data_IF_169768583416
#
_entry.id   IF_169768583416
#
_cell.length_a   1.000
_cell.length_b   1.000
_cell.length_c   1.000
_cell.angle_alpha   90.00
_cell.angle_beta   90.00
_cell.angle_gamma   90.00
#
_symmetry.space_group_name_H-M   'P 1'
#
loop_
_entity.id
_entity.type
_entity.pdbx_description
1 polymer ?
#
# COMPACT_ATOMS: atom_id res chain seq x y z
N UNK A 1 11.32 18.29 14.61
CA UNK A 1 11.48 17.84 15.68
C UNK A 1 10.00 16.54 15.60
N UNK A 2 9.08 16.67 15.13
CA UNK A 2 8.12 15.46 15.59
C UNK A 2 8.26 14.47 14.22
N UNK A 3 9.08 14.65 13.53
CA UNK A 3 8.97 13.71 12.04
C UNK A 3 9.86 13.02 12.47
N UNK A 4 11.28 12.90 13.47
CA UNK A 4 11.89 12.53 13.53
C UNK A 4 11.48 11.04 14.62
N UNK A 5 10.85 12.00 15.39
CA UNK A 5 10.12 10.84 16.78
C UNK A 5 9.31 9.89 16.14
N UNK A 6 8.73 10.00 15.09
CA UNK A 6 7.40 9.46 14.37
C UNK A 6 8.58 8.54 13.53
N UNK A 7 9.50 8.75 12.81
CA UNK A 7 10.36 7.73 11.18
C UNK A 7 11.38 6.70 13.07
N UNK A 8 11.57 7.03 13.90
CA UNK A 8 12.13 5.92 15.09
C UNK A 8 11.25 5.35 15.80
N UNK A 9 10.04 5.61 15.56
CA UNK A 9 8.18 4.43 15.96
C UNK A 9 8.19 3.92 14.64
N UNK A 10 8.10 4.53 13.83
CA UNK A 10 7.79 3.70 12.27
C UNK A 10 8.95 2.09 12.48
N UNK A 11 10.49 2.67 12.34
CA UNK A 11 11.97 1.79 12.51
C UNK A 11 11.43 0.64 13.34
N UNK A 12 11.05 1.38 14.43
CA UNK A 12 11.07 0.01 15.87
C UNK A 12 9.45 -0.74 15.44
N UNK A 13 8.64 -0.60 15.10
CA UNK A 13 7.25 -1.02 14.42
C UNK A 13 7.60 -1.99 13.25
N UNK A 14 8.30 -1.45 12.15
CA UNK A 14 8.67 -2.65 10.74
C UNK A 14 10.13 -3.29 11.54
N UNK A 15 10.30 -3.45 12.46
CA UNK A 15 11.67 -4.29 13.13
C UNK A 15 10.56 -5.45 14.03
N UNK A 16 9.60 -5.18 14.66
CA UNK A 16 8.79 -5.69 15.36
C UNK A 16 7.54 -6.64 14.31
N UNK A 17 7.18 -6.26 13.05
CA UNK A 17 6.58 -7.07 12.08
C UNK A 17 7.19 -7.92 11.44
N UNK A 18 8.78 -7.60 10.66
CA UNK A 18 9.54 -8.50 10.26
C UNK A 18 10.41 -9.68 11.29
N UNK A 19 10.06 -9.43 12.74
CA UNK A 19 10.52 -10.28 13.40
C UNK A 19 9.73 -11.62 13.86
N UNK A 20 8.34 -10.90 14.15
CA UNK A 20 6.91 -11.60 14.24
C UNK A 20 6.97 -12.97 13.15
N UNK A 21 6.99 -11.72 11.85
CA UNK A 21 6.84 -12.49 10.45
C UNK A 21 7.70 -14.36 10.41
N UNK A 22 9.20 -13.58 10.36
CA UNK A 22 10.14 -14.30 10.30
C UNK A 22 10.27 -15.53 11.27
N UNK A 23 10.12 -15.31 12.70
CA UNK A 23 9.92 -16.43 13.76
C UNK A 23 8.19 -17.31 13.45
N UNK A 24 7.12 -16.81 12.78
CA UNK A 24 6.70 -18.05 12.17
C UNK A 24 6.43 -18.66 11.15
N UNK A 25 7.10 -17.80 9.95
CA UNK A 25 7.82 -18.48 9.21
C UNK A 25 8.65 -19.64 9.51
N UNK A 26 9.34 -19.65 10.12
CA UNK A 26 10.16 -21.44 10.37
C UNK A 26 9.34 -22.62 10.76
N UNK A 27 8.25 -22.10 11.72
CA UNK A 27 7.06 -22.66 11.82
C UNK A 27 5.86 -23.27 11.07
N UNK A 28 6.03 -22.64 10.20
CA UNK A 28 4.92 -22.10 8.76
C UNK A 28 5.65 -23.32 7.46
N UNK A 29 6.79 -22.86 7.41
CA UNK A 29 7.18 -23.83 6.55
C UNK A 29 7.15 -25.08 6.97
N UNK A 30 7.94 -25.92 8.47
CA UNK A 30 7.40 -27.11 8.97
C UNK A 30 6.28 -27.38 8.57
N UNK A 31 5.22 -26.95 8.79
CA UNK A 31 3.91 -27.50 8.30
C UNK A 31 3.19 -27.41 6.91
N UNK A 32 4.29 -26.95 5.99
CA UNK A 32 4.02 -26.30 4.76
C UNK A 32 2.69 -25.20 4.80
N UNK A 33 2.38 -24.99 5.87
CA UNK A 33 1.47 -23.34 5.70
C UNK A 33 1.84 -22.16 5.49
N UNK A 34 1.07 -21.32 4.45
CA UNK A 34 1.61 -19.77 4.35
C UNK A 34 2.36 -18.98 5.84
N UNK A 35 2.78 -18.35 5.68
CA UNK A 35 3.29 -17.61 7.29
C UNK A 35 2.39 -16.75 7.44
N UNK A 36 1.60 -16.62 9.13
CA UNK A 36 0.89 -15.81 9.04
C UNK A 36 1.11 -14.42 9.72
N UNK A 37 0.43 -13.73 8.55
CA UNK A 37 0.38 -12.25 8.92
C UNK A 37 -1.08 -11.41 8.56
N UNK A 38 -1.32 -9.97 9.23
CA UNK A 38 -2.36 -9.36 8.98
C UNK A 38 -1.52 -8.45 7.89
N UNK A 39 -0.89 -8.45 7.21
CA UNK A 39 -0.52 -7.40 6.22
C UNK A 39 -1.09 -5.93 6.39
N UNK A 40 -2.68 -6.20 6.56
CA UNK A 40 -3.34 -5.28 6.32
C UNK A 40 -3.45 -3.90 7.96
N UNK A 41 -3.75 -4.90 9.20
CA UNK A 41 -3.24 -4.36 10.41
C UNK A 41 -1.74 -3.48 10.40
N UNK A 42 -0.85 -4.25 9.83
CA UNK A 42 0.34 -3.84 9.87
C UNK A 42 0.58 -2.74 9.41
N UNK A 43 -0.11 -2.78 8.45
CA UNK A 43 0.03 -1.20 6.78
C UNK A 43 -0.55 0.05 7.39
N UNK A 44 -1.56 -0.15 8.22
CA UNK A 44 -2.58 0.34 8.25
C UNK A 44 -1.41 1.05 9.94
N UNK A 45 -1.07 0.65 11.07
CA UNK A 45 -0.23 0.93 12.36
C UNK A 45 0.71 2.06 11.87
N UNK A 46 1.38 1.01 10.45
CA UNK A 46 2.60 2.04 10.43
C UNK A 46 2.88 3.55 9.37
N UNK A 47 1.46 3.21 8.67
CA UNK A 47 1.06 5.07 8.43
C UNK A 47 0.68 5.63 8.84
N UNK A 48 0.31 5.35 10.37
CA UNK A 48 -0.70 6.15 11.23
C UNK A 48 0.21 6.54 11.74
N UNK A 49 1.60 5.59 12.09
CA UNK A 49 2.61 6.26 13.23
C UNK A 49 3.51 7.01 11.83
N UNK A 50 3.59 7.11 11.01
CA UNK A 50 3.95 8.18 9.89
C UNK A 50 3.63 9.00 9.36
N UNK A 51 2.19 8.75 9.62
CA UNK A 51 1.45 10.35 9.42
C UNK A 51 1.29 11.58 10.38
N UNK A 52 0.95 10.59 11.58
CA UNK A 52 0.36 11.34 12.56
C UNK A 52 -0.90 11.15 12.65
N UNK A 53 -1.21 10.32 12.12
CA UNK A 53 -3.07 9.72 12.22
C UNK A 53 -3.50 9.04 12.58
N UNK A 54 -4.76 9.37 13.03
CA UNK A 54 -4.79 8.01 14.37
C UNK A 54 -6.28 6.83 12.96
N UNK A 55 -5.85 5.75 14.01
CA UNK A 55 -6.91 4.68 13.30
C UNK A 55 -8.23 5.14 13.84
N UNK A 56 -9.24 4.38 13.39
CA UNK A 56 -10.76 4.30 13.94
C UNK A 56 -11.51 4.11 15.16
N UNK A 57 -10.64 3.77 16.34
CA UNK A 57 -10.93 2.73 17.34
C UNK A 57 -11.99 1.59 16.90
N UNK A 58 -11.91 0.70 15.89
CA UNK A 58 -12.21 -0.54 15.70
C UNK A 58 -13.74 0.05 15.19
N UNK A 59 -14.30 1.16 14.71
CA UNK A 59 -15.14 1.56 14.05
C UNK A 59 -15.15 1.47 12.63
N UNK A 60 -16.59 0.76 11.90
CA UNK A 60 -16.82 0.97 10.44
C UNK A 60 -15.98 1.90 9.79
N UNK A 61 -15.37 2.27 8.50
CA UNK A 61 -15.64 3.03 7.79
C UNK A 61 -13.88 3.06 6.84
N UNK A 62 -13.33 4.28 6.84
CA UNK A 62 -11.93 4.05 5.99
C UNK A 62 -10.97 3.74 6.59
N UNK A 63 -9.73 3.20 6.67
CA UNK A 63 -8.35 3.15 8.03
C UNK A 63 -7.99 3.29 8.32
N UNK A 64 -8.20 5.31 8.12
CA UNK A 64 -8.11 6.16 9.04
C UNK A 64 -9.14 7.04 9.36
N UNK A 65 -8.42 7.79 10.33
CA UNK A 65 -9.81 9.00 11.18
C UNK A 65 -9.61 10.22 9.68
N UNK A 66 -8.92 10.99 9.29
CA UNK A 66 -8.97 11.81 8.25
C UNK A 66 -9.82 11.34 6.79
N UNK A 67 -10.04 10.11 6.78
CA UNK A 67 -10.68 9.60 5.85
C UNK A 67 -10.33 8.68 4.75
N UNK A 68 -8.60 9.00 5.48
CA UNK A 68 -7.69 8.05 4.24
C UNK A 68 -7.73 6.62 4.52
N UNK A 69 -7.27 5.82 2.84
CA UNK A 69 -7.00 4.50 3.33
C UNK A 69 -6.26 3.49 2.77
N UNK A 70 -5.68 2.63 3.40
CA UNK A 70 -4.92 1.84 3.29
C UNK A 70 -4.51 0.38 2.90
N UNK A 71 -3.46 0.29 1.85
CA UNK A 71 -3.58 -1.12 0.81
C UNK A 71 -2.50 -1.57 1.60
N UNK A 72 -1.86 -2.75 1.83
CA UNK A 72 -0.91 -3.50 1.86
C UNK A 72 -0.86 -4.68 1.45
N UNK A 73 0.25 -4.89 1.26
CA UNK A 73 0.39 -6.15 0.22
C UNK A 73 2.06 -6.71 0.50
N UNK A 74 2.40 -8.12 1.14
CA UNK A 74 3.56 -9.02 1.37
C UNK A 74 3.97 -9.62 0.29
N UNK A 75 5.30 -9.40 0.13
CA UNK A 75 6.17 -10.30 -0.94
C UNK A 75 6.96 -10.56 -0.08
N UNK A 76 7.43 -10.99 1.29
CA UNK A 76 8.15 -12.16 1.42
C UNK A 76 8.39 -13.20 1.24
N UNK A 77 7.38 -14.17 1.05
CA UNK A 77 7.98 -15.27 0.93
C UNK A 77 6.44 -15.22 -0.19
N UNK A 78 5.68 -14.77 -0.37
CA UNK A 78 4.79 -14.69 -1.37
C UNK A 78 5.27 -15.80 -2.65
N UNK A 79 4.31 -16.92 -2.92
CA UNK A 79 3.96 -17.73 -4.07
C UNK A 79 3.57 -16.38 -5.28
N UNK A 80 2.46 -16.35 -5.11
CA UNK A 80 2.05 -15.64 -6.05
C UNK A 80 2.25 -13.92 -6.18
N UNK A 81 1.96 -13.05 -7.47
CA UNK A 81 2.39 -12.41 -7.31
C UNK A 81 1.54 -11.23 -6.45
N UNK A 82 2.22 -10.39 -5.42
CA UNK A 82 1.44 -9.56 -4.65
C UNK A 82 0.52 -8.60 -5.71
N UNK A 83 -0.32 -8.29 -4.84
CA UNK A 83 -0.89 -7.19 -5.58
C UNK A 83 -1.57 -6.35 -4.50
N UNK A 84 -2.11 -4.92 -4.49
CA UNK A 84 -3.27 -4.25 -3.85
C UNK A 84 -4.19 -4.39 -4.18
N UNK A 85 -5.23 -4.85 -3.25
CA UNK A 85 -6.62 -5.27 -3.50
C UNK A 85 -7.59 -4.56 -3.35
N UNK A 86 -8.42 -4.04 -3.36
CA UNK A 86 -9.17 -3.16 -3.41
C UNK A 86 -9.49 -1.72 -3.43
N UNK A 87 -8.45 -1.36 -4.20
CA UNK A 87 -8.01 0.07 -4.27
C UNK A 87 -9.10 1.18 -4.33
N UNK A 88 -10.27 1.02 -5.09
CA UNK A 88 -11.36 1.49 -5.46
C UNK A 88 -12.27 0.65 -4.96
N UNK A 89 -13.53 1.35 -4.69
CA UNK A 89 -15.18 0.47 -4.37
C UNK A 89 -15.48 0.26 -5.36
N UNK A 90 -15.64 -1.22 -5.56
CA UNK A 90 -16.70 -1.81 -6.34
C UNK A 90 -17.17 -2.86 -5.86
N UNK A 91 -18.77 -3.03 -6.35
CA UNK A 91 -19.54 -4.17 -6.08
C UNK A 91 -19.91 -4.18 -3.85
N UNK A 92 -19.92 -3.20 -3.50
CA UNK A 92 -20.12 -2.99 -2.20
C UNK A 92 -21.70 -2.21 -1.87
N UNK A 93 -21.74 -2.17 -0.71
CA UNK A 93 -23.05 -2.07 -0.13
C UNK A 93 -23.02 -0.12 -0.01
N UNK A 94 -21.91 0.62 0.06
CA UNK A 94 -21.80 1.75 -0.05
C UNK A 94 -22.34 2.39 -1.02
N UNK A 95 -23.18 3.61 -1.38
CA UNK A 95 -23.96 4.55 -1.77
C UNK A 95 -22.95 4.71 -2.98
N UNK A 96 -21.90 5.10 -2.52
CA UNK A 96 -20.74 5.62 -3.60
C UNK A 96 -19.57 4.42 -4.28
N UNK A 97 -20.24 2.88 -4.13
CA UNK A 97 -19.76 1.93 -4.91
C UNK A 97 -19.69 2.20 -6.02
N UNK A 98 -19.36 2.02 -6.72
CA UNK A 98 -18.72 1.45 -8.59
C UNK A 98 -19.09 3.40 -9.00
N UNK A 99 -18.31 4.21 -8.53
CA UNK A 99 -18.62 4.98 -8.81
C UNK A 99 -17.12 6.25 -8.51
N UNK A 100 -16.68 7.33 -9.33
CA UNK A 100 -15.72 8.33 -9.11
C UNK A 100 -16.04 8.85 -7.84
N UNK A 101 -16.91 9.04 -7.22
CA UNK A 101 -17.98 9.18 -6.16
C UNK A 101 -16.85 9.05 -4.80
N UNK A 102 -16.63 7.76 -4.70
CA UNK A 102 -15.89 7.20 -3.84
C UNK A 102 -14.18 7.91 -3.52
N UNK A 103 -13.84 8.38 -5.11
CA UNK A 103 -12.37 9.11 -4.87
C UNK A 103 -12.74 10.44 -4.39
N UNK A 104 -13.64 10.80 -4.53
CA UNK A 104 -13.78 12.48 -3.89
C UNK A 104 -13.90 12.71 -2.46
N UNK A 105 -14.15 11.39 -1.84
CA UNK A 105 -14.05 11.38 -0.37
C UNK A 105 -13.11 10.75 0.15
N UNK A 106 -11.99 10.60 -0.16
CA UNK A 106 -10.48 9.65 0.10
C UNK A 106 -9.98 10.68 -0.44
N UNK A 107 -9.07 11.49 0.92
CA UNK A 107 -8.14 12.52 0.52
C UNK A 107 -6.97 12.45 0.40
N UNK A 108 -6.27 10.51 1.22
CA UNK A 108 -5.12 9.84 0.88
C UNK A 108 -5.24 8.44 0.35
N UNK A 109 -4.60 8.30 -0.18
CA UNK A 109 -4.29 6.46 -0.66
C UNK A 109 -3.56 5.95 0.10
N UNK A 110 -2.91 4.99 0.35
CA UNK A 110 -1.61 4.44 0.81
C UNK A 110 -1.46 3.55 0.68
N UNK A 111 -0.38 3.11 -0.04
CA UNK A 111 -0.01 1.82 -0.95
C UNK A 111 1.27 1.38 0.38
N UNK A 112 1.22 0.38 0.53
CA UNK A 112 2.62 -0.58 1.73
C UNK A 112 2.78 -1.65 0.96
N UNK A 113 3.86 -2.09 0.40
CA UNK A 113 4.95 -3.16 0.30
C UNK A 113 5.66 -3.16 1.31
N UNK A 114 5.41 -4.56 1.74
CA UNK A 114 6.56 -5.69 2.00
C UNK A 114 7.19 -6.29 1.39
N UNK A 115 8.19 -5.98 0.57
CA UNK A 115 9.11 -6.88 -0.18
C UNK A 115 10.68 -6.68 0.10
N UNK A 116 11.73 -7.38 -0.72
CA UNK A 116 13.02 -7.38 -0.56
C UNK A 116 13.24 -6.65 -1.76
N UNK A 117 14.58 -5.67 -1.41
CA UNK A 117 15.56 -5.16 -2.52
C UNK A 117 16.09 -5.91 -3.17
N UNK A 118 16.33 -5.65 -4.34
CA UNK A 118 16.62 -6.66 -5.66
C UNK A 118 18.26 -6.85 -5.61
N UNK A 119 19.12 -5.90 -5.18
CA UNK A 119 20.56 -5.57 -5.29
C UNK A 119 21.20 -6.48 -4.05
N UNK A 120 20.63 -6.43 -3.17
CA UNK A 120 21.18 -6.87 -1.64
C UNK A 120 20.36 -8.08 -1.06
N UNK A 121 19.34 -8.41 -1.60
CA UNK A 121 18.15 -9.23 -1.17
C UNK A 121 17.93 -9.18 0.56
N UNK A 122 17.85 -7.40 0.45
CA UNK A 122 17.42 -6.66 2.01
C UNK A 122 15.86 -6.81 2.14
N UNK A 123 14.95 -7.32 3.63
CA UNK A 123 13.76 -6.69 3.48
C UNK A 123 13.79 -5.38 3.72
N UNK A 124 12.49 -5.08 3.23
CA UNK A 124 12.49 -3.67 3.01
C UNK A 124 10.60 -3.09 3.06
N UNK A 125 10.01 -2.07 3.58
CA UNK A 125 9.17 -1.89 3.50
C UNK A 125 9.25 -0.35 2.84
N UNK A 126 7.81 -0.03 1.60
CA UNK A 126 7.73 0.95 1.06
C UNK A 126 6.47 1.33 0.96
N UNK A 127 5.99 2.74 0.58
CA UNK A 127 4.84 3.51 1.31
C UNK A 127 5.32 4.27 0.07
N UNK A 128 4.03 4.39 -0.50
CA UNK A 128 3.43 5.11 -1.56
C UNK A 128 2.34 6.38 -1.20
N UNK A 129 1.91 7.36 -1.86
CA UNK A 129 0.75 7.81 -1.12
C UNK A 129 0.07 9.04 -2.36
N UNK A 130 -1.19 8.60 -2.44
CA UNK A 130 -1.51 8.78 -3.49
C UNK A 130 -3.04 10.31 -3.48
N UNK A 131 -3.05 11.03 -4.26
CA UNK A 131 -4.26 12.04 -3.55
C UNK A 131 -5.54 11.57 -4.73
N UNK A 132 -5.75 10.67 -4.63
CA UNK A 132 -7.18 10.45 -5.60
C UNK A 132 -8.46 11.87 -5.89
N UNK A 133 -8.72 12.49 -4.78
CA UNK A 133 -9.43 14.25 -5.04
C UNK A 133 -8.84 14.70 -6.52
N UNK A 134 -7.27 14.80 -6.16
CA UNK A 134 -6.38 15.22 -6.88
C UNK A 134 -5.94 14.83 -7.94
N UNK A 135 -5.45 13.72 -8.17
CA UNK A 135 -5.01 12.69 -9.11
C UNK A 135 -5.44 12.35 -9.98
N UNK A 136 -5.35 13.55 -11.43
CA UNK A 136 -6.06 13.33 -12.63
C UNK A 136 -5.49 11.77 -13.31
N UNK A 137 -4.42 11.56 -13.69
CA UNK A 137 -3.98 10.26 -14.22
C UNK A 137 -4.58 8.99 -13.40
N UNK A 138 -4.17 9.22 -11.70
CA UNK A 138 -5.03 7.84 -11.38
C UNK A 138 -6.35 7.76 -11.46
N UNK A 139 -7.01 8.90 -11.74
CA UNK A 139 -8.68 8.94 -12.12
C UNK A 139 -8.98 8.34 -13.21
N UNK A 140 -8.01 8.86 -14.08
CA UNK A 140 -8.68 8.62 -15.67
C UNK A 140 -8.52 6.84 -15.53
N UNK A 141 -7.19 6.36 -15.19
CA UNK A 141 -7.25 4.79 -15.29
C UNK A 141 -8.38 4.50 -14.37
N UNK A 142 -8.99 5.06 -13.60
CA UNK A 142 -10.21 4.17 -12.32
C UNK A 142 -11.53 4.41 -13.27
N UNK A 143 -11.67 5.84 -14.00
CA UNK A 143 -12.59 5.45 -14.96
C UNK A 143 -12.83 4.59 -15.92
N UNK A 144 -11.64 4.70 -16.47
CA UNK A 144 -11.70 3.55 -17.76
C UNK A 144 -11.81 1.78 -17.13
N UNK A 145 -11.78 1.78 -15.65
CA UNK A 145 -11.59 0.86 -15.06
C UNK A 145 -13.17 0.38 -14.83
N UNK A 146 -13.83 1.23 -14.38
CA UNK A 146 -15.24 1.31 -14.09
C UNK A 146 -15.89 0.93 -15.52
N UNK A 147 -15.74 1.92 -16.54
CA UNK A 147 -16.46 1.87 -17.73
C UNK A 147 -16.05 0.52 -18.27
N UNK A 148 -15.06 -0.17 -18.14
CA UNK A 148 -15.01 -1.46 -18.56
C UNK A 148 -15.82 -2.67 -18.03
N UNK A 149 -15.78 -2.61 -16.75
CA UNK A 149 -16.83 -3.36 -15.62
C UNK A 149 -18.19 -3.17 -16.17
N UNK A 150 -18.71 -2.20 -16.54
CA UNK A 150 -19.97 -1.54 -16.68
C UNK A 150 -20.28 -2.34 -18.03
N UNK A 151 -19.27 -2.12 -18.80
CA UNK A 151 -19.45 -2.81 -20.30
C UNK A 151 -19.38 -4.51 -20.12
N UNK A 152 -18.81 -4.85 -19.44
CA UNK A 152 -18.76 -6.35 -18.86
C UNK A 152 -17.35 -7.04 -19.36
N UNK A 153 -16.53 -6.46 -19.87
CA UNK A 153 -15.25 -6.39 -20.30
C UNK A 153 -14.28 -6.59 -18.95
N UNK A 154 -14.34 -6.05 -17.89
CA UNK A 154 -13.64 -6.61 -16.85
C UNK A 154 -14.76 -7.17 -15.66
N UNK A 155 -14.98 -8.37 -15.29
CA UNK A 155 -16.35 -8.88 -14.58
C UNK A 155 -15.68 -8.86 -13.29
N UNK A 156 -14.54 -8.73 -12.92
CA UNK A 156 -14.28 -8.57 -11.17
C UNK A 156 -14.42 -7.43 -10.59
N UNK A 157 -14.91 -7.68 -9.52
CA UNK A 157 -15.35 -5.84 -8.42
C UNK A 157 -14.11 -5.80 -7.45
N UNK A 158 -12.60 -6.19 -7.99
CA UNK A 158 -11.80 -5.93 -7.08
C UNK A 158 -10.89 -5.35 -8.38
N UNK A 159 -10.68 -4.37 -8.07
CA UNK A 159 -9.71 -3.08 -8.72
C UNK A 159 -7.80 -3.62 -8.28
N UNK A 160 -7.38 -3.80 -9.10
CA UNK A 160 -6.47 -4.76 -8.16
C UNK A 160 -4.84 -3.56 -9.02
N UNK A 161 -4.02 -3.56 -7.98
CA UNK A 161 -2.67 -2.31 -8.60
C UNK A 161 -1.76 -3.81 -8.34
N UNK A 162 -0.72 -4.15 -9.44
CA UNK A 162 0.34 -4.87 -9.45
C UNK A 162 1.62 -4.19 -9.53
N UNK A 163 2.31 -4.27 -8.24
CA UNK A 163 3.51 -3.23 -7.88
C UNK A 163 4.65 -4.40 -8.97
N UNK A 164 5.73 -3.91 -9.14
CA UNK A 164 6.92 -4.20 -9.70
C UNK A 164 8.02 -4.54 -8.61
N UNK A 165 7.41 -6.00 -8.09
CA UNK A 165 8.56 -6.93 -6.87
C UNK A 165 9.44 -7.21 -7.81
N UNK A 166 10.91 -7.45 -7.34
CA UNK A 166 11.95 -7.61 -7.38
C UNK A 166 13.12 -6.72 -8.55
N UNK A 167 12.40 -5.41 -8.29
CA UNK A 167 12.80 -4.59 -8.73
C UNK A 167 13.18 -2.40 -7.99
N UNK A 168 13.95 -2.06 -8.05
CA UNK A 168 14.01 -0.52 -7.57
C UNK A 168 12.60 0.45 -8.81
N UNK A 169 11.59 0.19 -8.28
CA UNK A 169 10.38 0.60 -9.16
C UNK A 169 9.90 1.25 -8.72
N UNK A 170 8.85 2.37 -9.00
CA UNK A 170 7.72 2.68 -8.07
C UNK A 170 6.48 2.86 -9.49
N UNK A 171 7.06 1.86 -10.45
CA UNK A 171 5.59 1.98 -11.34
C UNK A 171 4.82 0.64 -11.18
N UNK A 172 3.56 0.85 -11.20
CA UNK A 172 2.77 -0.66 -10.96
C UNK A 172 1.53 -0.67 -12.19
N UNK A 173 1.26 -1.83 -12.32
CA UNK A 173 0.34 -2.28 -13.43
C UNK A 173 -0.93 -2.52 -12.97
N UNK A 174 -1.83 -2.30 -13.89
CA UNK A 174 -3.55 -2.63 -14.06
C UNK A 174 -3.89 -2.71 -15.36
N UNK A 175 -5.13 -3.48 -15.68
CA UNK A 175 -6.04 -3.92 -16.83
C UNK A 175 -5.76 -2.67 -17.86
N UNK A 176 -6.16 -1.26 -17.04
CA UNK A 176 -6.05 0.07 -17.23
C UNK A 176 -5.11 0.63 -17.95
N UNK A 177 -3.69 -0.18 -17.77
CA UNK A 177 -2.39 1.06 -17.71
C UNK A 177 -1.72 1.06 -16.74
N UNK A 178 -0.19 1.35 -16.87
CA UNK A 178 0.82 1.29 -16.23
C UNK A 178 1.42 2.95 -15.84
N UNK A 179 0.72 3.21 -14.12
CA UNK A 179 1.22 4.44 -13.80
C UNK A 179 2.08 4.20 -12.54
N UNK A 180 3.01 5.91 -12.37
CA UNK A 180 4.55 5.44 -11.57
C UNK A 180 3.93 6.06 -10.44
N UNK A 181 3.96 5.62 -9.20
CA UNK A 181 3.60 6.01 -7.94
C UNK A 181 4.55 7.05 -6.72
N UNK A 182 4.08 7.79 -6.50
CA UNK A 182 4.90 8.73 -5.81
C UNK A 182 5.37 8.48 -4.05
N UNK A 183 6.47 7.93 -4.60
CA UNK A 183 6.92 7.30 -2.90
C UNK A 183 7.52 8.23 -2.02
N UNK A 184 6.69 8.10 -0.95
CA UNK A 184 6.68 8.60 0.14
C UNK A 184 7.60 7.87 1.29
N UNK A 185 7.89 6.83 1.87
CA UNK A 185 8.86 6.05 2.30
C UNK A 185 9.40 5.20 1.97
N UNK A 186 10.32 4.84 2.07
CA UNK A 186 11.49 3.64 1.82
C UNK A 186 12.55 3.09 3.21
N UNK A 187 12.24 2.04 4.09
CA UNK A 187 13.38 1.58 4.57
C UNK A 187 13.41 -0.09 4.31
N UNK A 188 14.89 -0.06 4.99
CA UNK A 188 15.35 -1.39 4.50
C UNK A 188 16.41 -2.33 5.65
N UNK A 189 16.09 -3.18 6.08
CA UNK A 189 16.46 -4.27 7.15
C UNK A 189 18.13 -4.34 6.73
N UNK A 190 19.06 -3.93 7.80
CA UNK A 190 20.28 -3.92 7.28
C UNK A 190 20.51 -4.37 9.19
N UNK A 191 21.87 -5.61 9.44
CA UNK A 191 22.46 -5.92 10.47
C UNK A 191 21.25 -5.88 11.78
N UNK A 192 20.05 -6.20 11.34
CA UNK A 192 19.22 -6.53 12.71
C UNK A 192 18.14 -5.46 12.57
N UNK A 193 18.32 -4.31 11.89
CA UNK A 193 17.49 -3.31 12.19
C UNK A 193 17.37 -2.75 11.06
N UNK A 194 15.99 -1.66 11.12
CA UNK A 194 15.59 -0.64 10.00
C UNK A 194 16.22 0.40 9.93
N UNK A 195 16.79 0.54 8.59
CA UNK A 195 17.51 1.81 8.59
C UNK A 195 16.32 2.84 7.72
N UNK A 196 16.21 3.67 7.52
CA UNK A 196 15.51 4.72 6.67
C UNK A 196 16.23 5.46 5.66
N UNK A 197 16.14 5.10 4.45
CA UNK A 197 16.56 5.41 2.63
C UNK A 197 15.77 6.78 2.42
N UNK A 198 14.48 6.69 2.34
CA UNK A 198 13.66 7.60 1.66
C UNK A 198 12.34 7.76 2.83
N UNK A 199 12.49 9.58 3.08
CA UNK A 199 11.36 9.75 3.39
C UNK A 199 11.05 11.43 2.39
N UNK A 200 9.81 11.63 2.14
CA UNK A 200 9.25 12.85 1.33
C UNK A 200 7.60 12.96 1.44
N UNK A 201 8.13 14.00 2.94
CA UNK A 201 6.73 14.44 3.37
C UNK A 201 6.15 15.07 2.66
N UNK A 202 6.81 15.74 1.88
CA UNK A 202 5.69 16.73 0.97
C UNK A 202 4.86 16.03 -0.09
N UNK A 203 4.77 14.56 -0.38
CA UNK A 203 4.20 13.89 -0.82
C UNK A 203 2.68 13.56 -0.85
N UNK A 204 2.66 14.23 0.61
CA UNK A 204 1.60 13.96 1.39
C UNK A 204 0.60 15.17 1.23
N UNK A 205 1.17 16.33 0.27
CA UNK A 205 0.80 17.37 0.27
C UNK A 205 0.87 17.76 -1.70
N UNK A 206 1.66 16.88 -1.95
CA UNK A 206 1.91 17.05 -3.89
C UNK A 206 2.10 15.57 -4.33
N UNK A 207 1.79 14.34 -3.73
CA UNK A 207 1.97 13.47 -4.45
C UNK A 207 0.99 13.16 -5.45
N UNK A 208 0.63 13.02 -7.02
CA UNK A 208 0.41 12.90 -8.11
C UNK A 208 1.15 11.74 -8.98
N UNK A 209 0.37 11.03 -9.29
CA UNK A 209 0.83 9.60 -10.41
C UNK A 209 1.25 9.98 -11.66
N UNK A 210 2.00 9.48 -12.61
CA UNK A 210 2.44 9.96 -13.45
C UNK A 210 1.94 8.73 -14.41
N UNK A 211 2.15 9.12 -15.75
CA UNK A 211 1.80 8.10 -16.63
C UNK A 211 2.84 6.89 -17.05
N UNK A 212 3.48 5.58 -17.20
CA UNK A 212 4.36 5.17 -17.16
C UNK A 212 4.21 4.20 -18.53
N UNK A 213 5.11 4.11 -19.09
CA UNK A 213 5.94 3.04 -20.08
C UNK A 213 5.77 1.95 -19.78
#
# INVERSE_FOLDING_TARGET
MKNQSNINKVLEFLKLHHDTFFQAAVFAEQTQHPTPTDTRAYSQIVVSLLCGVQGRSRKKGSDLEDGSDVKGANAWEAIDKPRFNGVIKAGTQSDVSDSMASLDKMPRLFLVLWNKEPEHDRERCRIWCVRPRDDQVFREMCASWYEKRENGEIRSNNFQLHPNIGQNSDKFTNECGNLDYPLLFCAEFVAGEYHLKIYRPEILRTGLCTKAD
#
